data_IF_023060586519
#
_entry.id   IF_023060586519
#
_cell.length_a   1.000
_cell.length_b   1.000
_cell.length_c   1.000
_cell.angle_alpha   90.00
_cell.angle_beta   90.00
_cell.angle_gamma   90.00
#
_symmetry.space_group_name_H-M   'P 1'
#
loop_
_entity.id
_entity.type
_entity.pdbx_description
1 polymer ?
#
# COMPACT_ATOMS: atom_id res chain seq x y z
N UNK A 1 16.68 -6.52 6.34
CA UNK A 1 14.97 -7.30 6.12
C UNK A 1 14.62 -6.06 7.09
N UNK A 2 13.51 -5.49 7.01
CA UNK A 2 12.87 -4.35 7.94
C UNK A 2 11.90 -5.39 8.76
N UNK A 3 11.81 -4.99 10.18
CA UNK A 3 10.84 -5.97 11.21
C UNK A 3 10.41 -4.84 12.34
N UNK A 4 9.00 -5.35 12.32
CA UNK A 4 8.40 -4.85 13.44
C UNK A 4 8.06 -5.68 14.01
N UNK A 5 7.46 -5.14 15.16
CA UNK A 5 6.62 -5.72 16.39
C UNK A 5 5.67 -4.68 16.99
N UNK A 6 4.19 -5.09 17.05
CA UNK A 6 3.40 -4.79 17.34
C UNK A 6 2.40 -5.22 18.80
N UNK A 7 2.28 -4.51 19.33
CA UNK A 7 1.79 -4.99 20.85
C UNK A 7 0.54 -4.05 21.12
N UNK A 8 -0.82 -4.50 21.14
CA UNK A 8 -1.65 -4.21 22.01
C UNK A 8 -3.07 -4.66 21.68
N UNK A 9 -4.33 -4.11 22.29
CA UNK A 9 -6.03 -4.48 22.33
C UNK A 9 -6.40 -4.35 21.25
N UNK A 10 -6.11 -5.31 20.29
CA UNK A 10 -6.52 -4.93 18.73
C UNK A 10 -7.42 -5.96 18.69
N UNK A 11 -8.51 -5.46 17.75
CA UNK A 11 -9.75 -5.86 16.80
C UNK A 11 -8.70 -6.78 15.93
N UNK A 12 -9.44 -7.90 15.33
CA UNK A 12 -8.66 -8.60 13.93
C UNK A 12 -9.78 -8.76 12.95
N UNK A 13 -9.65 -8.02 11.36
CA UNK A 13 -10.09 -8.43 10.17
C UNK A 13 -9.46 -9.69 9.66
N UNK A 14 -9.58 -10.86 9.53
CA UNK A 14 -9.49 -11.99 8.92
C UNK A 14 -9.93 -12.31 7.45
N UNK A 15 -9.35 -12.22 6.33
CA UNK A 15 -9.57 -13.54 4.96
C UNK A 15 -8.54 -14.26 4.56
N UNK A 16 -9.04 -14.52 3.71
CA UNK A 16 -7.82 -15.32 2.55
C UNK A 16 -7.65 -14.95 1.35
N UNK A 17 -6.55 -14.81 1.00
CA UNK A 17 -6.52 -15.10 -0.74
C UNK A 17 -5.73 -16.19 -0.98
N UNK A 18 -6.18 -16.88 -2.63
CA UNK A 18 -5.81 -18.24 -3.07
C UNK A 18 -4.92 -17.54 -4.28
N UNK A 19 -3.60 -17.49 -4.02
CA UNK A 19 -2.63 -17.23 -5.38
C UNK A 19 -2.65 -17.99 -6.59
N UNK A 20 -2.30 -17.61 -7.66
CA UNK A 20 -2.27 -17.96 -8.75
C UNK A 20 -2.01 -19.62 -8.72
N UNK A 21 -0.85 -19.94 -7.87
CA UNK A 21 -0.14 -21.27 -7.85
C UNK A 21 -0.98 -22.35 -6.96
N UNK A 22 -2.44 -21.86 -6.61
CA UNK A 22 -3.32 -22.27 -5.73
C UNK A 22 -2.68 -21.94 -4.04
N UNK A 23 -1.76 -21.49 -3.61
CA UNK A 23 -1.65 -21.66 -2.09
C UNK A 23 -2.68 -20.67 -1.42
N UNK A 24 -2.54 -20.76 -0.12
CA UNK A 24 -3.80 -19.90 0.74
C UNK A 24 -2.58 -19.23 1.47
N UNK A 25 -3.08 -17.93 1.01
CA UNK A 25 -2.55 -16.92 2.17
C UNK A 25 -3.41 -16.07 2.96
N UNK A 26 -3.28 -16.04 4.11
CA UNK A 26 -3.32 -15.50 5.68
C UNK A 26 -4.00 -14.09 5.50
N UNK A 27 -4.69 -13.16 5.18
CA UNK A 27 -4.47 -12.00 5.37
C UNK A 27 -5.19 -11.49 6.45
N UNK A 28 -4.58 -10.62 7.45
CA UNK A 28 -5.53 -10.35 8.57
C UNK A 28 -5.04 -8.38 8.53
N UNK A 29 -6.10 -7.52 9.27
CA UNK A 29 -6.60 -6.47 9.22
C UNK A 29 -6.45 -6.10 10.88
N UNK A 30 -5.53 -5.58 11.45
CA UNK A 30 -5.59 -4.98 12.87
C UNK A 30 -6.16 -3.70 13.08
N UNK A 31 -6.41 -3.49 13.96
CA UNK A 31 -7.34 -1.70 14.17
C UNK A 31 -7.69 -2.13 16.03
N UNK A 32 -7.69 -0.49 16.26
CA UNK A 32 -9.06 -0.40 17.51
C UNK A 32 -10.37 -1.10 17.25
N UNK A 33 -10.74 -1.76 18.02
CA UNK A 33 -12.30 -1.89 18.01
C UNK A 33 -13.26 -1.58 17.84
N UNK A 34 -13.31 0.08 17.86
CA UNK A 34 -14.22 1.03 17.13
C UNK A 34 -13.93 1.49 15.78
N UNK A 35 -12.71 1.00 15.16
CA UNK A 35 -12.14 1.32 13.95
C UNK A 35 -12.54 0.14 12.64
N UNK A 36 -12.56 -1.00 13.06
CA UNK A 36 -12.26 -2.47 12.33
C UNK A 36 -13.24 -2.46 11.25
N UNK A 37 -14.32 -2.12 11.48
CA UNK A 37 -15.52 -1.91 10.48
C UNK A 37 -15.09 -1.34 9.25
N UNK A 38 -14.40 -0.41 9.46
CA UNK A 38 -14.24 0.84 8.23
C UNK A 38 -12.65 0.01 7.74
N UNK A 39 -12.47 -1.11 8.39
CA UNK A 39 -11.00 -2.30 7.08
C UNK A 39 -11.52 -2.96 5.98
N UNK A 40 -12.96 -2.68 5.68
CA UNK A 40 -13.34 -3.83 4.89
C UNK A 40 -12.53 -3.59 3.01
N UNK A 41 -12.86 -1.79 3.12
CA UNK A 41 -12.28 -1.35 1.65
C UNK A 41 -10.77 -1.74 1.57
N UNK A 42 -10.28 -1.66 2.73
CA UNK A 42 -8.65 -2.18 2.77
C UNK A 42 -8.42 -3.67 2.33
N UNK A 43 -8.91 -4.18 2.61
CA UNK A 43 -9.13 -5.89 2.54
C UNK A 43 -8.93 -6.35 1.22
N UNK A 44 -10.25 -5.35 0.66
CA UNK A 44 -10.90 -5.79 -0.42
C UNK A 44 -9.20 -5.04 -1.69
N UNK A 45 -8.76 -4.29 -1.44
CA UNK A 45 -7.64 -3.29 -2.01
C UNK A 45 -6.53 -4.24 -2.12
N UNK A 46 -6.24 -4.83 -0.92
CA UNK A 46 -5.12 -5.93 -0.45
C UNK A 46 -5.59 -7.04 -1.81
N UNK A 47 -6.25 -7.98 -1.98
CA UNK A 47 -6.93 -8.89 -2.34
C UNK A 47 -6.76 -8.66 -3.93
N UNK A 48 -6.93 -7.39 -4.45
CA UNK A 48 -7.36 -6.72 -6.05
C UNK A 48 -5.55 -6.33 -6.16
N UNK A 49 -4.92 -5.60 -5.56
CA UNK A 49 -3.33 -5.90 -5.65
C UNK A 49 -2.85 -7.13 -5.67
N UNK A 50 -2.77 -8.19 -4.85
CA UNK A 50 -2.50 -9.59 -4.93
C UNK A 50 -2.60 -10.03 -6.42
N UNK A 51 -4.11 -10.08 -7.15
CA UNK A 51 -4.26 -10.10 -7.91
C UNK A 51 -3.46 -9.62 -9.55
N UNK A 52 -3.81 -8.14 -9.49
CA UNK A 52 -3.24 -7.30 -10.49
C UNK A 52 -1.52 -7.98 -10.42
N UNK A 53 -0.64 -8.11 -9.42
CA UNK A 53 0.63 -8.32 -9.59
C UNK A 53 0.88 -9.52 -10.16
N UNK A 54 0.22 -10.55 -9.63
CA UNK A 54 0.06 -12.13 -10.31
C UNK A 54 -0.29 -11.71 -11.89
N UNK A 55 -1.42 -11.36 -12.46
CA UNK A 55 -1.99 -10.98 -13.92
C UNK A 55 -0.87 -10.11 -14.53
N UNK A 56 -0.01 -9.40 -13.84
CA UNK A 56 0.63 -8.30 -14.76
C UNK A 56 1.75 -8.63 -14.49
N UNK A 57 2.32 -8.98 -13.65
CA UNK A 57 3.75 -9.53 -13.27
C UNK A 57 4.36 -10.76 -13.33
N UNK A 58 3.53 -11.86 -13.05
CA UNK A 58 3.45 -12.76 -12.45
C UNK A 58 4.19 -12.96 -11.64
N UNK A 59 3.91 -12.41 -10.06
CA UNK A 59 4.67 -12.19 -9.14
C UNK A 59 3.21 -11.90 -7.96
N UNK A 60 3.47 -13.56 -7.23
CA UNK A 60 2.84 -14.37 -5.90
C UNK A 60 3.29 -13.40 -5.41
N UNK A 61 2.64 -13.03 -3.57
CA UNK A 61 3.08 -13.23 -2.44
C UNK A 61 3.85 -15.07 -1.94
N UNK A 62 4.84 -14.43 -0.74
CA UNK A 62 5.68 -15.48 -0.85
C UNK A 62 5.75 -16.28 0.26
N UNK A 63 5.14 -15.32 1.37
CA UNK A 63 4.39 -15.99 2.70
C UNK A 63 3.21 -16.13 2.63
N UNK A 64 3.03 -17.11 4.04
CA UNK A 64 1.51 -17.68 4.51
C UNK A 64 0.12 -16.91 5.16
N UNK A 65 1.54 -15.78 5.64
CA UNK A 65 0.12 -14.33 6.15
C UNK A 65 1.27 -13.16 5.67
N UNK A 66 -0.05 -12.21 5.54
CA UNK A 66 0.27 -11.07 5.16
C UNK A 66 -0.55 -10.16 6.57
N UNK A 67 -0.03 -9.35 7.32
CA UNK A 67 -0.46 -8.62 8.22
C UNK A 67 -0.67 -7.01 7.85
N UNK A 68 -1.85 -6.10 8.24
CA UNK A 68 -1.52 -4.80 8.50
C UNK A 68 -2.11 -3.89 9.94
N UNK A 69 -1.62 -3.35 10.24
CA UNK A 69 -2.23 -2.89 11.90
C UNK A 69 -1.95 -1.30 11.55
N UNK A 70 -2.99 -0.79 11.48
CA UNK A 70 -3.77 0.32 11.56
C UNK A 70 -3.29 1.12 12.78
N UNK A 71 -2.52 2.17 12.88
CA UNK A 71 -1.89 3.30 14.16
C UNK A 71 -2.42 4.52 13.77
N UNK A 72 -3.01 5.50 15.15
CA UNK A 72 -3.70 6.46 14.81
C UNK A 72 -2.41 7.91 15.02
N UNK A 73 -1.35 7.71 15.65
CA UNK A 73 -0.07 8.33 15.92
C UNK A 73 1.12 7.51 15.40
N UNK A 74 0.62 7.69 13.76
CA UNK A 74 1.70 7.55 13.22
C UNK A 74 2.51 8.51 12.35
N UNK A 75 3.54 8.55 12.57
CA UNK A 75 4.07 9.80 11.62
C UNK A 75 3.96 9.77 9.96
N UNK A 76 3.67 8.42 9.12
CA UNK A 76 4.07 8.35 8.13
C UNK A 76 2.59 7.83 7.34
N UNK A 77 2.47 7.81 6.03
CA UNK A 77 1.43 7.17 5.35
C UNK A 77 1.55 5.49 5.96
N UNK A 78 2.37 4.91 5.08
CA UNK A 78 2.72 3.49 5.89
C UNK A 78 4.06 2.95 6.28
N UNK A 79 4.21 1.59 6.54
CA UNK A 79 5.77 1.15 6.10
C UNK A 79 5.66 -0.14 6.03
N UNK A 80 6.97 -0.74 4.76
CA UNK A 80 6.22 -2.12 4.21
C UNK A 80 6.83 -3.17 4.71
N UNK A 81 7.11 -2.97 6.10
CA UNK A 81 7.64 -4.08 7.15
C UNK A 81 7.40 -5.52 6.38
N UNK A 82 8.20 -6.44 6.04
CA UNK A 82 8.24 -7.92 5.56
C UNK A 82 6.84 -8.42 6.59
N UNK A 83 5.59 -8.89 6.03
CA UNK A 83 5.00 -9.70 6.35
C UNK A 83 4.11 -9.13 7.81
N UNK A 84 4.39 -8.01 7.87
CA UNK A 84 3.81 -7.10 9.05
C UNK A 84 4.22 -5.77 8.87
N UNK A 85 3.03 -5.05 7.71
CA UNK A 85 3.02 -3.39 7.02
C UNK A 85 2.57 -2.64 8.31
N UNK A 86 2.68 -1.69 8.88
CA UNK A 86 2.23 -0.77 10.17
C UNK A 86 1.44 0.92 9.01
N UNK A 87 0.18 0.97 9.16
CA UNK A 87 -0.32 2.27 8.51
C UNK A 87 -0.51 3.42 9.05
N UNK A 88 -0.87 4.51 8.78
CA UNK A 88 -1.36 5.24 9.46
C UNK A 88 -3.11 4.91 9.00
N UNK A 89 -3.93 5.16 10.50
CA UNK A 89 -5.30 4.99 10.32
C UNK A 89 -6.17 5.56 8.80
N UNK A 90 -5.31 6.94 8.68
CA UNK A 90 -5.93 7.60 7.42
C UNK A 90 -5.84 6.78 6.31
N UNK A 91 -4.88 5.85 5.67
CA UNK A 91 -4.46 5.04 4.62
C UNK A 91 -5.21 3.30 4.34
N UNK A 92 -6.06 3.43 6.03
CA UNK A 92 -6.67 2.18 6.06
C UNK A 92 -8.24 2.00 6.13
N UNK A 93 -8.76 3.17 7.18
CA UNK A 93 -9.85 3.23 7.34
C UNK A 93 -10.74 3.81 6.45
N UNK A 94 -12.03 3.67 5.50
CA UNK A 94 -12.62 4.02 4.83
C UNK A 94 -14.60 3.83 4.95
N UNK A 95 -15.07 4.32 5.94
CA UNK A 95 -16.57 4.31 6.01
C UNK A 95 -17.20 4.52 4.94
N UNK A 96 -18.45 4.20 4.19
CA UNK A 96 -19.36 4.40 3.62
C UNK A 96 -19.77 5.68 3.84
N UNK A 97 -20.24 5.60 4.92
CA UNK A 97 -21.19 7.16 5.20
C UNK A 97 -20.57 8.31 5.23
N UNK A 98 -18.96 8.19 5.32
CA UNK A 98 -18.34 9.42 6.00
C UNK A 98 -17.11 9.72 5.16
N UNK A 99 -16.62 8.68 4.21
CA UNK A 99 -15.46 8.38 3.43
C UNK A 99 -16.06 9.38 2.16
N UNK A 100 -14.71 10.40 1.65
CA UNK A 100 -14.53 11.08 0.60
C UNK A 100 -14.05 10.31 -0.62
N UNK A 101 -14.59 10.33 -2.01
CA UNK A 101 -13.27 10.12 -3.08
C UNK A 101 -12.07 9.69 -3.10
N UNK A 102 -11.48 11.03 -2.46
CA UNK A 102 -10.11 10.70 -2.13
C UNK A 102 -9.61 10.05 -1.07
N UNK A 103 -10.78 9.82 -0.11
CA UNK A 103 -10.46 8.74 0.75
C UNK A 103 -9.78 7.43 0.57
N UNK A 104 -10.79 7.20 -0.62
CA UNK A 104 -10.97 6.01 -1.28
C UNK A 104 -9.60 5.41 -1.79
N UNK A 105 -9.46 6.42 -2.84
CA UNK A 105 -8.36 6.47 -3.50
C UNK A 105 -7.16 6.29 -2.88
N UNK A 106 -6.94 7.57 -1.67
CA UNK A 106 -5.68 7.26 -0.93
C UNK A 106 -5.56 6.00 -0.27
N UNK A 107 -6.58 4.98 0.43
CA UNK A 107 -6.31 3.56 0.58
C UNK A 107 -6.60 2.90 -0.02
N UNK A 108 -6.90 2.75 -1.45
CA UNK A 108 -6.11 2.56 -2.44
C UNK A 108 -4.74 2.38 -2.87
N UNK A 109 -4.51 3.17 -3.23
CA UNK A 109 -2.71 3.73 -3.85
C UNK A 109 -1.72 3.16 -2.29
N UNK A 110 -2.29 3.59 -1.14
CA UNK A 110 -1.28 3.19 -0.14
C UNK A 110 -1.15 1.63 -0.19
N UNK A 111 -2.11 1.36 0.17
CA UNK A 111 -2.24 -0.44 0.37
C UNK A 111 -1.84 -0.86 -0.51
N UNK A 112 -2.18 -0.57 -2.30
CA UNK A 112 -1.49 -1.09 -3.10
C UNK A 112 0.38 -0.82 -3.66
N UNK A 113 0.59 0.07 -2.88
CA UNK A 113 2.09 0.55 -2.78
C UNK A 113 3.01 -0.14 -1.67
N UNK A 114 1.89 -0.52 -0.76
CA UNK A 114 2.85 -1.19 0.75
C UNK A 114 2.78 -2.82 0.41
N UNK A 115 1.64 -3.10 -0.43
CA UNK A 115 1.84 -4.46 -0.75
C UNK A 115 2.77 -4.63 -2.02
N UNK A 116 2.99 -3.70 -3.08
CA UNK A 116 4.11 -4.04 -3.80
C UNK A 116 5.71 -4.15 -3.99
N UNK A 117 5.93 -3.00 -2.47
CA UNK A 117 7.46 -3.22 -1.88
C UNK A 117 7.78 -4.58 -1.71
N UNK A 118 6.56 -5.86 -1.43
CA UNK A 118 7.04 -7.41 -1.00
C UNK A 118 8.27 -7.37 -2.01
N UNK A 119 8.00 -7.23 -3.51
CA UNK A 119 9.05 -7.70 -4.20
C UNK A 119 10.03 -6.34 -4.37
N UNK A 120 9.62 -5.20 -4.55
CA UNK A 120 10.22 -3.97 -5.16
C UNK A 120 10.57 -3.53 -3.57
N UNK A 121 11.73 -3.40 -2.91
CA UNK A 121 12.12 -3.30 -1.57
C UNK A 121 12.34 -4.52 -0.42
N UNK A 122 11.50 -5.35 -0.18
CA UNK A 122 12.01 -6.56 0.70
C UNK A 122 12.72 -7.49 -0.27
N UNK A 123 12.17 -8.32 -1.27
CA UNK A 123 12.63 -8.99 -2.13
C UNK A 123 13.74 -8.76 -2.44
N UNK A 124 13.71 -7.62 -3.51
CA UNK A 124 14.86 -6.88 -4.47
C UNK A 124 14.96 -6.29 -3.05
N UNK A 125 15.88 -5.58 -2.63
CA UNK A 125 16.08 -4.88 -1.72
C UNK A 125 17.50 -3.79 -2.02
N UNK A 126 17.00 -2.67 -1.92
CA UNK A 126 18.26 -1.65 -2.24
C UNK A 126 19.60 -2.05 -1.25
N UNK A 127 20.48 -1.82 -2.42
CA UNK A 127 21.70 -1.63 -2.00
C UNK A 127 22.73 -0.89 -1.00
N UNK A 128 22.52 0.63 -0.93
CA UNK A 128 22.52 1.71 -0.18
C UNK A 128 21.34 2.77 -0.69
N UNK A 129 21.51 3.58 0.04
CA UNK A 129 20.23 4.36 -0.11
C UNK A 129 20.22 5.61 -1.07
N UNK A 130 21.42 5.72 -1.92
CA UNK A 130 21.36 6.48 -2.98
C UNK A 130 20.47 5.72 -4.32
N UNK A 131 20.10 4.37 -4.03
CA UNK A 131 19.30 3.29 -4.77
C UNK A 131 18.00 3.42 -4.39
N UNK A 132 17.60 4.93 -3.60
CA UNK A 132 16.15 4.82 -2.86
C UNK A 132 15.04 5.11 -3.96
N UNK A 133 15.50 5.32 -5.01
CA UNK A 133 14.19 5.71 -6.44
C UNK A 133 14.12 4.22 -7.00
N UNK A 134 15.09 3.49 -6.95
CA UNK A 134 15.20 1.89 -7.50
C UNK A 134 14.15 1.24 -6.91
N UNK A 135 13.48 1.38 -5.21
CA UNK A 135 12.42 0.89 -4.48
C UNK A 135 11.21 1.89 -3.98
N UNK A 136 11.54 3.52 -4.16
CA UNK A 136 10.23 3.96 -4.01
C UNK A 136 10.04 4.37 -5.03
N UNK A 137 10.68 4.67 -6.45
CA UNK A 137 10.40 5.35 -7.60
C UNK A 137 9.64 4.10 -8.10
N UNK A 138 9.98 3.04 -7.97
CA UNK A 138 9.36 1.44 -8.86
C UNK A 138 8.05 1.38 -8.16
N UNK A 139 7.98 1.80 -7.25
CA UNK A 139 6.69 1.12 -6.51
C UNK A 139 5.64 2.06 -6.69
N UNK A 140 5.92 3.23 -6.79
CA UNK A 140 5.14 4.57 -7.07
C UNK A 140 4.66 4.35 -8.36
N UNK A 141 5.28 4.00 -9.56
CA UNK A 141 5.25 3.53 -10.89
C UNK A 141 4.19 2.35 -10.78
N UNK A 142 4.16 1.40 -9.93
CA UNK A 142 3.60 -0.01 -9.90
C UNK A 142 1.68 0.24 -9.31
N UNK A 143 2.15 1.01 -8.20
CA UNK A 143 0.87 1.98 -7.10
C UNK A 143 0.13 2.78 -8.56
N UNK A 144 0.61 3.37 -9.48
CA UNK A 144 -0.05 4.23 -10.54
C UNK A 144 -0.89 3.69 -11.35
N UNK A 145 0.04 2.76 -12.03
CA UNK A 145 -0.50 1.36 -12.85
C UNK A 145 -1.59 0.97 -12.53
N UNK A 146 -1.50 0.14 -11.09
CA UNK A 146 -2.31 -0.28 -10.61
C UNK A 146 -4.24 0.11 -10.17
N UNK A 147 -3.66 1.88 -9.89
CA UNK A 147 -5.02 2.68 -9.56
C UNK A 147 -5.17 3.28 -11.01
N UNK A 148 -4.59 2.69 -12.10
CA UNK A 148 -4.64 3.30 -13.44
C UNK A 148 -6.01 2.13 -14.03
N UNK A 149 -5.36 0.94 -13.66
CA UNK A 149 -6.22 -0.04 -14.38
C UNK A 149 -7.47 -0.40 -13.41
N UNK A 150 -7.59 0.13 -11.97
CA UNK A 150 -8.69 -0.25 -11.07
C UNK A 150 -9.64 0.90 -11.66
N UNK A 151 -9.30 1.93 -12.22
CA UNK A 151 -10.62 2.96 -12.48
C UNK A 151 -10.35 3.82 -13.83
N UNK A 152 -9.63 4.85 -13.40
CA UNK A 152 -9.82 5.82 -15.33
C UNK A 152 -8.24 5.82 -15.39
N UNK A 153 -7.62 5.28 -16.19
CA UNK A 153 -6.09 6.00 -16.83
C UNK A 153 -6.02 7.64 -17.30
N UNK A 154 -7.18 7.75 -17.88
CA UNK A 154 -7.14 9.37 -18.22
C UNK A 154 -7.57 10.24 -16.92
N UNK A 155 -8.06 10.05 -15.93
CA UNK A 155 -8.24 10.65 -14.73
C UNK A 155 -6.85 10.48 -13.59
N UNK A 156 -6.22 9.51 -13.60
CA UNK A 156 -4.98 9.15 -12.83
C UNK A 156 -3.83 9.98 -13.24
N UNK A 157 -4.28 10.10 -14.90
CA UNK A 157 -2.91 11.27 -16.03
C UNK A 157 -3.13 12.31 -15.14
N UNK A 158 -4.41 12.83 -15.29
CA UNK A 158 -4.76 14.21 -14.91
C UNK A 158 -4.09 15.03 -13.56
N UNK A 159 -4.26 13.89 -12.31
CA UNK A 159 -4.08 14.22 -11.11
C UNK A 159 -2.41 13.94 -11.15
N UNK A 160 -1.94 13.24 -11.88
CA UNK A 160 -0.16 12.78 -12.03
C UNK A 160 0.77 14.35 -12.48
N UNK A 161 -0.41 14.88 -12.98
CA UNK A 161 -0.05 15.85 -13.80
C UNK A 161 0.03 17.12 -12.81
N UNK A 162 -0.98 17.05 -12.10
CA UNK A 162 -1.36 17.97 -10.91
C UNK A 162 0.04 17.96 -10.36
N UNK A 163 0.43 16.77 -9.45
CA UNK A 163 1.65 16.30 -8.79
C UNK A 163 2.71 17.27 -9.31
N UNK A 164 2.72 16.28 -10.40
CA UNK A 164 4.13 17.11 -11.06
C UNK A 164 4.45 18.13 -11.21
N UNK A 165 3.93 19.07 -11.15
CA UNK A 165 3.13 20.58 -11.66
C UNK A 165 3.75 21.47 -10.12
N UNK A 166 2.98 20.63 -9.10
CA UNK A 166 2.30 21.57 -7.83
C UNK A 166 3.95 20.71 -6.98
N UNK A 167 4.50 19.80 -6.19
CA UNK A 167 5.36 19.29 -6.01
C UNK A 167 6.29 19.04 -6.56
N UNK A 168 6.53 18.16 -7.82
CA UNK A 168 8.03 17.82 -8.07
C UNK A 168 8.90 19.19 -8.85
N UNK A 169 8.24 20.02 -10.02
CA UNK A 169 8.89 20.89 -10.13
C UNK A 169 9.61 21.94 -9.12
N UNK A 170 8.89 21.97 -8.17
CA UNK A 170 8.70 22.88 -6.79
C UNK A 170 9.96 22.15 -6.22
N UNK A 171 9.87 21.03 -6.10
CA UNK A 171 11.68 20.26 -5.12
C UNK A 171 13.04 20.30 -6.07
N UNK A 172 12.35 19.55 -7.60
CA UNK A 172 13.38 20.10 -8.43
C UNK A 172 13.88 21.26 -8.96
N UNK A 173 13.28 22.34 -8.54
CA UNK A 173 13.71 23.84 -8.91
C UNK A 173 14.36 24.27 -6.96
N UNK A 174 14.80 23.70 -6.39
CA UNK A 174 15.05 23.55 -4.62
C UNK A 174 16.51 23.34 -5.07
N UNK A 175 16.91 23.54 -3.47
CA UNK A 175 18.67 23.08 -3.17
C UNK A 175 18.93 21.94 -2.43
N UNK A 176 17.74 21.34 -2.79
CA UNK A 176 18.44 19.39 -2.80
C UNK A 176 17.58 18.88 -4.06
N UNK A 177 17.65 19.53 -4.92
CA UNK A 177 17.43 18.82 -6.14
C UNK A 177 18.50 18.30 -6.59
N UNK A 178 18.90 17.05 -6.54
CA UNK A 178 20.05 16.22 -6.62
C UNK A 178 19.82 14.95 -7.38
#
# INVERSE_FOLDING_TARGET
YLFALVAGDLALLEDRYTTMSGRQVKLQIFSEAHNIQQCDYAMDVLKRSMRWDEKRFGREYDLDIYMIVAVEDFNMGAMENKGLNVFNTSCVLASPDTATDEAYQRVEAVVAHEYFHNWSGNRVTCRDWFQLSLKEGFTVFRDAEFSSDMNSRSVKRIEDVGLLRSIQFAEDAGPLAH
#
